data_IF_761661308107
#
_entry.id   IF_761661308107
#
_cell.length_a   1.000
_cell.length_b   1.000
_cell.length_c   1.000
_cell.angle_alpha   90.00
_cell.angle_beta   90.00
_cell.angle_gamma   90.00
#
_symmetry.space_group_name_H-M   'P 1'
#
loop_
_entity.id
_entity.type
_entity.pdbx_description
1 polymer ?
#
# COMPACT_ATOMS: atom_id res chain seq x y z
N UNK A 1 -20.69 9.17 34.44
CA UNK A 1 -21.71 8.97 33.34
C UNK A 1 -21.08 9.35 32.29
N UNK A 2 -21.20 9.41 31.01
CA UNK A 2 -21.14 9.83 29.51
C UNK A 2 -19.68 9.22 28.80
N UNK A 3 -20.14 8.15 28.39
CA UNK A 3 -20.33 7.72 26.94
C UNK A 3 -20.35 8.27 25.80
N UNK A 4 -19.42 9.52 24.67
CA UNK A 4 -20.59 10.54 24.30
C UNK A 4 -19.26 10.35 23.11
N UNK A 5 -18.16 9.52 22.60
CA UNK A 5 -17.16 10.04 21.33
C UNK A 5 -17.65 8.69 20.38
N UNK A 6 -18.23 7.95 20.22
CA UNK A 6 -18.21 6.55 19.04
C UNK A 6 -19.18 7.19 17.92
N UNK A 7 -20.38 7.74 17.90
CA UNK A 7 -21.11 8.14 17.22
C UNK A 7 -20.88 8.93 15.76
N UNK A 8 -19.93 9.93 16.34
CA UNK A 8 -19.10 11.30 15.21
C UNK A 8 -18.50 10.50 13.74
N UNK A 9 -18.02 9.37 14.40
CA UNK A 9 -17.27 8.06 13.37
C UNK A 9 -18.08 7.53 12.15
N UNK A 10 -19.44 7.57 12.66
CA UNK A 10 -20.29 6.53 11.95
C UNK A 10 -20.97 7.27 10.94
N UNK A 11 -21.18 9.17 10.73
CA UNK A 11 -21.56 9.59 10.13
C UNK A 11 -20.55 9.74 8.31
N UNK A 12 -19.16 9.63 8.72
CA UNK A 12 -18.40 9.41 8.10
C UNK A 12 -18.07 8.24 7.27
N UNK A 13 -18.17 7.02 7.97
CA UNK A 13 -18.30 5.65 8.21
C UNK A 13 -19.39 4.89 7.74
N UNK A 14 -20.86 5.96 6.83
CA UNK A 14 -21.30 4.83 6.12
C UNK A 14 -21.06 5.29 4.86
N UNK A 15 -19.96 5.79 4.70
CA UNK A 15 -18.31 5.96 3.46
C UNK A 15 -17.55 5.17 3.73
N UNK A 16 -17.08 4.43 4.86
CA UNK A 16 -16.14 3.57 5.32
C UNK A 16 -16.86 2.66 6.82
N UNK A 17 -16.87 1.42 5.84
CA UNK A 17 -17.89 0.47 6.32
C UNK A 17 -17.86 0.42 8.05
N UNK A 18 -19.19 0.10 8.77
CA UNK A 18 -19.39 -0.29 10.08
C UNK A 18 -18.29 -1.04 11.20
N UNK A 19 -17.67 -0.36 11.25
CA UNK A 19 -16.77 -1.22 12.08
C UNK A 19 -16.68 -0.44 13.86
N UNK A 20 -17.20 -1.69 14.47
CA UNK A 20 -17.12 -1.39 16.47
C UNK A 20 -15.79 -1.56 16.57
N UNK A 21 -14.62 -1.23 17.26
CA UNK A 21 -13.55 -1.87 17.55
C UNK A 21 -14.06 -0.89 18.88
N UNK A 22 -13.66 -1.50 20.20
CA UNK A 22 -14.25 -0.86 21.75
C UNK A 22 -12.79 -0.14 21.20
N UNK A 23 -12.77 1.00 22.26
CA UNK A 23 -11.10 1.98 22.13
C UNK A 23 -10.51 1.73 23.48
N UNK A 24 -9.15 1.21 23.33
CA UNK A 24 -8.28 0.97 24.37
C UNK A 24 -7.63 2.32 24.39
N UNK A 25 -8.41 3.45 25.23
CA UNK A 25 -7.82 5.00 25.30
C UNK A 25 -6.11 4.69 25.35
N UNK A 26 -5.37 4.93 24.85
CA UNK A 26 -4.06 5.66 24.86
C UNK A 26 -3.68 7.05 25.00
N UNK A 27 -3.57 7.99 26.00
CA UNK A 27 -3.84 8.95 26.27
C UNK A 27 -2.57 9.88 25.66
N UNK A 28 -2.91 10.25 24.98
CA UNK A 28 -1.66 11.42 24.28
C UNK A 28 -1.75 12.72 24.13
N UNK A 29 -0.69 13.55 25.02
CA UNK A 29 -0.66 14.56 25.61
C UNK A 29 0.05 15.51 24.73
N UNK A 30 -0.82 16.90 24.58
CA UNK A 30 -0.57 18.10 23.83
C UNK A 30 0.93 18.77 24.28
N UNK A 31 1.51 18.98 22.83
CA UNK A 31 2.43 20.26 23.66
C UNK A 31 2.40 21.51 22.30
N UNK A 32 1.88 22.67 22.52
CA UNK A 32 1.21 23.35 21.52
C UNK A 32 2.59 24.07 20.75
N UNK A 33 2.10 24.05 19.61
CA UNK A 33 3.08 25.03 18.52
C UNK A 33 2.32 26.07 18.20
N UNK A 34 1.99 27.31 18.35
CA UNK A 34 1.55 28.54 18.01
C UNK A 34 1.81 29.18 16.80
N UNK A 35 1.61 29.11 15.42
CA UNK A 35 2.06 29.44 14.28
C UNK A 35 0.63 30.00 14.05
N UNK A 36 0.14 31.26 13.35
CA UNK A 36 -0.11 32.01 12.98
C UNK A 36 -0.54 31.56 11.26
N UNK A 37 -1.49 30.98 10.89
CA UNK A 37 -1.70 30.03 9.59
C UNK A 37 -2.88 31.01 8.95
N UNK A 38 -2.30 31.46 7.84
CA UNK A 38 -3.46 32.31 6.07
C UNK A 38 -4.83 31.45 6.99
N UNK A 39 -5.97 31.82 6.15
CA UNK A 39 -7.60 31.83 6.09
C UNK A 39 -7.60 30.40 5.79
N UNK A 40 -7.86 29.27 6.55
CA UNK A 40 -8.05 27.79 6.17
C UNK A 40 -8.80 27.55 4.87
N UNK A 41 -8.15 27.39 3.75
CA UNK A 41 -8.86 26.97 2.41
C UNK A 41 -9.86 26.02 3.21
N UNK A 42 -11.22 25.35 2.63
CA UNK A 42 -12.13 25.43 2.98
C UNK A 42 -11.94 22.88 3.46
N UNK A 43 -10.76 23.04 3.13
CA UNK A 43 -10.22 21.94 3.54
C UNK A 43 -9.64 21.24 4.64
N UNK A 44 -10.05 22.08 6.05
CA UNK A 44 -9.35 21.62 7.05
C UNK A 44 -11.01 21.85 7.88
N UNK A 45 -12.26 21.64 6.85
CA UNK A 45 -12.74 21.81 7.28
C UNK A 45 -13.87 20.75 8.45
N UNK A 46 -13.48 19.86 8.83
CA UNK A 46 -14.02 18.59 9.61
C UNK A 46 -13.11 18.12 10.04
N UNK A 47 -11.47 18.09 10.05
CA UNK A 47 -10.16 17.19 10.27
C UNK A 47 -10.56 15.56 8.90
N UNK A 48 -10.99 15.86 8.35
CA UNK A 48 -10.87 14.96 7.55
C UNK A 48 -9.98 13.55 7.23
N UNK A 49 -8.73 14.11 7.05
CA UNK A 49 -7.65 13.91 7.27
C UNK A 49 -7.49 13.00 8.71
N UNK A 50 -8.05 13.37 9.77
CA UNK A 50 -7.72 12.93 11.11
C UNK A 50 -8.78 12.02 11.30
N UNK A 51 -9.80 11.61 10.69
CA UNK A 51 -10.66 11.00 10.38
C UNK A 51 -10.42 9.80 9.49
N UNK A 52 -10.12 9.73 8.03
CA UNK A 52 -9.27 8.90 7.28
C UNK A 52 -7.77 8.22 7.92
N UNK A 53 -7.55 9.01 8.50
CA UNK A 53 -6.53 8.42 9.70
C UNK A 53 -6.68 7.41 10.45
N UNK A 54 -7.70 7.66 11.13
CA UNK A 54 -8.38 6.65 11.98
C UNK A 54 -8.95 5.42 11.66
N UNK A 55 -9.54 5.86 10.51
CA UNK A 55 -10.26 4.31 9.72
C UNK A 55 -9.44 3.63 9.57
N UNK A 56 -7.99 4.24 8.55
CA UNK A 56 -6.64 3.28 8.45
C UNK A 56 -5.87 2.48 9.65
N UNK A 57 -5.94 3.86 10.68
CA UNK A 57 -5.39 3.05 11.93
C UNK A 57 -6.08 1.73 12.60
N UNK A 58 -7.91 1.77 12.32
CA UNK A 58 -8.45 0.55 12.99
C UNK A 58 -8.82 -0.25 11.73
N UNK A 59 -8.49 0.03 10.69
CA UNK A 59 -8.38 -1.43 9.66
C UNK A 59 -6.73 -1.71 9.55
N UNK A 60 -5.49 -1.37 9.78
CA UNK A 60 -4.66 -1.59 10.10
C UNK A 60 -4.47 -3.22 10.90
N UNK A 61 -5.28 -2.08 12.24
CA UNK A 61 -5.12 -3.32 13.61
C UNK A 61 -5.89 -4.44 13.21
N UNK A 62 -7.16 -4.49 12.37
CA UNK A 62 -8.29 -5.53 12.24
C UNK A 62 -7.63 -6.18 11.48
N UNK A 63 -7.02 -6.02 10.56
CA UNK A 63 -6.81 -7.01 9.37
C UNK A 63 -5.08 -7.32 9.16
N UNK A 64 -4.63 -6.53 10.60
CA UNK A 64 -3.24 -6.78 10.44
C UNK A 64 -2.54 -6.36 9.63
N UNK A 65 -3.02 -4.98 8.78
CA UNK A 65 -1.87 -4.98 7.60
C UNK A 65 -0.81 -4.68 7.55
N UNK A 66 0.19 -5.06 6.49
CA UNK A 66 1.54 -4.16 6.58
C UNK A 66 2.11 -3.36 6.20
N UNK A 67 2.74 -2.59 6.49
CA UNK A 67 3.11 -0.99 6.17
C UNK A 67 2.99 -0.64 4.78
N UNK A 68 3.24 -1.59 3.78
CA UNK A 68 3.07 -0.72 2.40
C UNK A 68 1.11 -0.68 2.12
N UNK A 69 0.10 -2.14 2.87
CA UNK A 69 -0.81 -2.06 2.56
C UNK A 69 -1.44 -0.78 3.55
N UNK A 70 -0.77 -0.50 4.36
CA UNK A 70 -1.98 0.43 5.95
C UNK A 70 -1.25 1.79 4.80
N UNK A 71 -0.29 2.15 3.93
CA UNK A 71 -0.16 2.95 2.91
C UNK A 71 -1.37 3.28 2.04
N UNK A 72 -1.31 2.21 1.31
CA UNK A 72 -2.30 1.92 0.73
C UNK A 72 -3.81 2.25 0.79
N UNK A 73 -3.81 1.87 1.37
CA UNK A 73 -5.46 1.77 2.52
C UNK A 73 -5.84 3.62 2.41
N UNK A 74 -4.76 4.04 3.44
CA UNK A 74 -4.69 5.16 3.53
C UNK A 74 -5.23 6.11 1.96
N UNK A 75 -4.23 5.89 1.33
CA UNK A 75 -4.28 6.51 0.12
C UNK A 75 -5.16 6.37 -0.85
N UNK A 76 -5.93 5.19 -0.57
CA UNK A 76 -6.86 4.52 -1.83
C UNK A 76 -8.21 5.34 -0.82
N UNK A 77 -8.54 5.59 0.42
CA UNK A 77 -9.35 6.24 1.10
C UNK A 77 -9.40 7.82 1.01
N UNK A 78 -8.04 8.40 1.23
CA UNK A 78 -8.35 9.57 1.12
C UNK A 78 -8.90 10.05 -0.41
N UNK A 79 -8.25 9.52 -1.86
CA UNK A 79 -8.41 9.68 -2.66
C UNK A 79 -9.90 9.41 -3.32
N UNK A 80 -10.32 8.14 -2.68
CA UNK A 80 -12.04 8.43 -3.14
C UNK A 80 -12.99 8.93 -2.25
N UNK A 81 -12.54 9.50 -1.17
CA UNK A 81 -13.28 10.17 -0.37
C UNK A 81 -13.51 11.57 -1.02
N UNK A 82 -11.92 12.31 -0.94
CA UNK A 82 -12.18 13.54 -1.86
C UNK A 82 -12.51 13.78 -3.05
N UNK A 83 -12.56 12.84 -4.09
CA UNK A 83 -13.57 12.62 -5.36
C UNK A 83 -14.47 12.80 -5.21
N UNK A 84 -15.02 11.75 -4.39
CA UNK A 84 -16.72 11.85 -3.97
C UNK A 84 -17.08 13.13 -3.18
N UNK A 85 -16.49 13.96 -2.28
CA UNK A 85 -16.24 14.91 -1.76
C UNK A 85 -16.95 15.97 -2.88
N UNK A 86 -15.38 16.32 -3.48
CA UNK A 86 -15.85 17.20 -4.70
C UNK A 86 -17.03 17.37 -5.61
N UNK A 87 -17.23 16.11 -6.20
CA UNK A 87 -18.00 15.89 -7.03
C UNK A 87 -19.53 15.92 -6.53
N UNK A 88 -19.93 15.84 -5.06
CA UNK A 88 -21.29 15.69 -4.09
C UNK A 88 -20.97 16.78 -3.16
N UNK A 89 -20.06 17.89 -2.68
CA UNK A 89 -20.02 18.61 -1.53
C UNK A 89 -21.23 19.42 -1.59
N UNK A 90 -21.95 20.21 -2.68
CA UNK A 90 -23.01 20.81 -2.38
C UNK A 90 -23.80 20.38 -2.31
N UNK A 91 -24.17 19.16 -2.17
CA UNK A 91 -25.41 18.43 -1.77
C UNK A 91 -25.44 17.76 -0.51
N UNK A 92 -24.10 17.67 -0.20
CA UNK A 92 -23.89 16.55 0.67
C UNK A 92 -23.73 17.30 2.07
N UNK A 93 -22.86 18.74 2.31
CA UNK A 93 -22.41 19.48 3.08
C UNK A 93 -23.53 19.88 3.71
N UNK A 94 -25.26 20.61 3.19
CA UNK A 94 -26.17 21.21 3.80
C UNK A 94 -26.50 20.16 5.07
N UNK A 95 -26.51 18.67 4.33
CA UNK A 95 -27.11 17.06 5.12
C UNK A 95 -26.14 16.82 6.48
N UNK A 96 -24.81 17.03 5.89
CA UNK A 96 -24.11 16.85 6.88
C UNK A 96 -24.37 17.16 8.27
N UNK A 97 -24.33 18.93 7.89
CA UNK A 97 -24.03 19.76 9.13
C UNK A 97 -25.33 20.00 9.72
N UNK A 98 -26.62 19.50 8.91
CA UNK A 98 -28.18 19.62 9.91
C UNK A 98 -27.90 18.15 10.59
N UNK A 99 -27.44 16.71 10.05
CA UNK A 99 -27.11 15.80 10.93
C UNK A 99 -26.48 15.78 11.85
N UNK A 100 -24.91 16.38 12.22
CA UNK A 100 -24.27 16.83 12.78
C UNK A 100 -25.36 17.49 13.57
N UNK A 101 -26.07 18.67 13.81
CA UNK A 101 -26.65 19.57 14.85
C UNK A 101 -27.21 18.85 15.66
N UNK A 102 -28.02 17.93 15.03
CA UNK A 102 -29.14 16.84 15.92
C UNK A 102 -27.89 15.52 16.85
N UNK A 103 -27.27 15.13 15.89
CA UNK A 103 -26.18 14.58 16.49
C UNK A 103 -25.43 14.47 17.80
N UNK A 104 -25.10 16.05 17.73
CA UNK A 104 -24.05 16.52 18.99
C UNK A 104 -25.04 17.76 19.62
N UNK A 105 -26.03 17.39 19.43
CA UNK A 105 -27.35 17.73 20.89
C UNK A 105 -28.26 16.73 21.14
N UNK A 106 -27.97 15.66 20.66
CA UNK A 106 -28.47 14.53 21.65
C UNK A 106 -30.37 14.47 20.97
N UNK A 107 -30.20 15.46 19.74
CA UNK A 107 -32.03 15.76 19.54
C UNK A 107 -32.13 14.85 18.29
N UNK A 108 -33.49 14.54 18.30
CA UNK A 108 -34.15 13.67 17.01
C UNK A 108 -34.76 14.90 15.96
N UNK A 109 -34.62 14.75 14.92
CA UNK A 109 -35.13 15.83 13.80
C UNK A 109 -36.95 15.55 13.70
N UNK A 110 -37.32 16.91 13.93
CA UNK A 110 -38.92 16.69 13.52
C UNK A 110 -38.86 16.39 12.64
N UNK A 111 -40.60 15.96 12.47
CA UNK A 111 -40.89 15.30 10.86
C UNK A 111 -40.84 16.24 9.45
N UNK A 112 -40.65 17.00 9.87
CA UNK A 112 -40.73 17.75 8.33
C UNK A 112 -39.26 17.99 7.92
N UNK A 113 -38.32 18.19 9.03
CA UNK A 113 -36.54 17.85 9.19
C UNK A 113 -36.43 16.67 8.44
N UNK A 114 -36.77 15.63 9.27
CA UNK A 114 -36.47 14.57 9.01
C UNK A 114 -37.03 14.02 7.64
N UNK A 115 -37.91 14.73 7.15
CA UNK A 115 -38.67 14.38 5.61
C UNK A 115 -37.62 15.20 4.60
N UNK A 116 -37.66 16.31 4.53
CA UNK A 116 -36.18 16.59 3.91
C UNK A 116 -35.09 16.25 4.05
N UNK A 117 -34.54 16.01 4.87
CA UNK A 117 -33.06 15.52 5.49
C UNK A 117 -32.89 14.04 4.03
N UNK A 118 -34.01 13.12 4.47
CA UNK A 118 -34.46 12.12 3.76
C UNK A 118 -34.33 12.24 2.09
N UNK A 119 -35.38 13.35 1.58
CA UNK A 119 -35.84 13.11 0.43
C UNK A 119 -34.21 13.70 -0.17
N UNK A 120 -33.35 14.55 0.28
CA UNK A 120 -31.43 14.91 -0.13
C UNK A 120 -30.78 13.79 0.21
N UNK A 121 -30.98 13.02 0.95
CA UNK A 121 -30.19 12.15 1.32
C UNK A 121 -29.95 11.18 0.72
N UNK A 122 -31.16 10.33 0.43
CA UNK A 122 -31.19 8.89 -0.27
C UNK A 122 -30.39 8.94 -2.24
N UNK A 123 -30.52 10.38 -3.07
CA UNK A 123 -29.64 9.50 -4.03
C UNK A 123 -28.19 10.15 -3.66
N UNK A 124 -27.96 10.18 -2.64
CA UNK A 124 -26.49 10.67 -2.32
C UNK A 124 -25.75 9.00 -1.36
N UNK A 125 -26.47 8.99 -0.92
CA UNK A 125 -26.60 7.70 -0.48
C UNK A 125 -26.55 6.44 -1.46
N UNK A 126 -27.55 6.32 -2.40
CA UNK A 126 -27.17 4.97 -3.33
C UNK A 126 -25.74 5.36 -3.90
N UNK A 127 -25.34 6.78 -4.15
CA UNK A 127 -24.14 7.41 -4.89
C UNK A 127 -22.95 7.06 -4.38
N UNK A 128 -22.82 6.87 -2.99
CA UNK A 128 -21.78 6.43 -1.71
C UNK A 128 -21.69 4.82 -1.95
N UNK A 129 -22.71 4.19 -1.66
CA UNK A 129 -23.31 2.54 -1.61
C UNK A 129 -22.01 2.38 -2.93
N UNK A 130 -22.36 2.77 -3.98
CA UNK A 130 -21.89 2.11 -5.10
C UNK A 130 -20.26 2.67 -4.69
N UNK A 131 -19.84 3.51 -4.30
CA UNK A 131 -18.56 4.36 -4.11
C UNK A 131 -17.51 3.65 -3.30
N UNK A 132 -18.12 2.90 -2.19
CA UNK A 132 -17.91 2.00 -1.34
C UNK A 132 -17.58 0.53 -1.66
N UNK A 133 -18.45 0.03 -2.59
CA UNK A 133 -18.16 -1.32 -3.10
C UNK A 133 -17.37 -1.25 -3.73
N UNK A 134 -17.38 -0.30 -4.72
CA UNK A 134 -16.12 0.04 -5.79
C UNK A 134 -14.66 -0.15 -4.73
N UNK A 135 -14.86 0.62 -3.94
CA UNK A 135 -13.65 0.75 -2.96
C UNK A 135 -12.95 -0.34 -2.59
N UNK A 136 -13.76 -1.28 -1.78
CA UNK A 136 -13.70 -2.70 -1.04
C UNK A 136 -13.41 -3.62 -2.24
N UNK A 137 -13.82 -3.43 -3.31
CA UNK A 137 -13.55 -4.24 -4.40
C UNK A 137 -11.47 -3.93 -4.82
N UNK A 138 -11.21 -2.44 -4.94
CA UNK A 138 -10.03 -2.38 -4.67
C UNK A 138 -9.17 -2.87 -4.07
N UNK A 139 -9.80 -2.33 -3.18
CA UNK A 139 -9.22 -2.49 -1.73
C UNK A 139 -8.79 -4.69 -1.31
N UNK A 140 -9.87 -5.07 -1.50
CA UNK A 140 -9.62 -6.62 -1.50
C UNK A 140 -8.58 -7.14 -2.68
N UNK A 141 -8.04 -6.68 -3.76
CA UNK A 141 -6.80 -6.70 -4.44
C UNK A 141 -5.30 -6.71 -3.47
N UNK A 142 -5.37 -5.79 -2.33
CA UNK A 142 -4.43 -5.74 -2.04
C UNK A 142 -3.71 -7.04 -0.84
N UNK A 143 -5.31 -7.14 -0.40
CA UNK A 143 -5.00 -8.37 0.90
C UNK A 143 -4.53 -9.74 0.69
N UNK A 144 -3.85 -10.23 1.37
CA UNK A 144 -3.77 -11.73 2.00
C UNK A 144 -4.69 -12.88 1.44
N UNK A 145 -4.98 -14.03 1.19
CA UNK A 145 -5.64 -14.84 1.34
C UNK A 145 -6.80 -14.91 2.61
N UNK A 146 -5.94 -14.79 3.61
CA UNK A 146 -6.69 -14.86 4.87
C UNK A 146 -7.12 -13.47 5.40
N UNK A 147 -6.64 -12.24 4.86
CA UNK A 147 -7.29 -11.16 4.79
C UNK A 147 -8.69 -11.14 4.18
N UNK A 148 -8.83 -11.54 2.70
CA UNK A 148 -9.83 -11.69 2.41
C UNK A 148 -11.22 -12.12 2.97
N UNK A 149 -10.43 -13.73 3.07
CA UNK A 149 -11.67 -14.31 4.11
C UNK A 149 -12.67 -13.56 5.26
N UNK A 150 -11.51 -12.59 5.98
CA UNK A 150 -12.41 -11.29 6.73
C UNK A 150 -13.24 -10.43 6.10
N UNK A 151 -12.42 -9.94 5.04
CA UNK A 151 -13.29 -8.84 4.26
C UNK A 151 -14.10 -9.05 3.75
N UNK A 152 -13.94 -10.62 2.91
CA UNK A 152 -15.58 -11.09 2.45
C UNK A 152 -16.82 -11.33 3.50
N UNK A 153 -16.28 -11.49 4.51
CA UNK A 153 -17.50 -11.84 5.91
C UNK A 153 -18.07 -9.78 6.08
N UNK A 154 -17.14 -9.17 6.06
CA UNK A 154 -17.37 -7.89 7.08
C UNK A 154 -17.91 -7.08 5.62
N UNK A 155 -17.79 -7.38 4.46
CA UNK A 155 -18.41 -6.79 3.30
C UNK A 155 -19.96 -7.66 2.64
N UNK A 156 -19.61 -8.39 3.00
CA UNK A 156 -21.34 -9.36 3.18
C UNK A 156 -22.36 -8.48 4.18
N UNK A 157 -21.59 -8.34 5.61
CA UNK A 157 -22.17 -7.61 6.54
C UNK A 157 -22.57 -6.77 6.41
N UNK A 158 -21.86 -5.37 5.97
CA UNK A 158 -22.49 -4.64 5.09
C UNK A 158 -22.95 -4.59 4.10
N UNK A 159 -23.47 -5.33 3.21
CA UNK A 159 -24.27 -5.35 2.05
C UNK A 159 -25.81 -6.01 2.31
N UNK A 160 -25.59 -6.67 3.24
CA UNK A 160 -26.60 -7.79 3.72
C UNK A 160 -27.50 -7.13 4.58
N UNK A 161 -26.90 -6.36 5.48
CA UNK A 161 -27.17 -5.58 7.23
C UNK A 161 -27.12 -3.75 7.04
N UNK A 162 -26.21 -3.85 6.75
CA UNK A 162 -25.91 -2.08 7.39
C UNK A 162 -26.69 -1.61 6.37
N UNK A 163 -26.30 -1.82 4.88
CA UNK A 163 -26.86 -0.82 3.72
C UNK A 163 -28.53 -0.76 3.84
N UNK A 164 -29.21 -1.78 4.31
CA UNK A 164 -30.48 -2.46 4.05
C UNK A 164 -31.23 -1.46 5.37
N UNK A 165 -30.37 -1.50 6.46
CA UNK A 165 -30.73 -0.59 7.42
C UNK A 165 -31.25 0.43 7.32
N UNK A 166 -30.19 0.96 7.00
CA UNK A 166 -30.17 3.06 6.53
C UNK A 166 -31.39 3.19 5.40
N UNK A 167 -31.57 2.07 4.40
CA UNK A 167 -32.19 2.70 3.41
C UNK A 167 -33.43 2.34 4.18
N UNK A 168 -33.91 1.69 5.06
CA UNK A 168 -35.03 1.45 5.85
C UNK A 168 -35.19 2.75 6.88
N UNK A 169 -34.25 2.93 7.49
CA UNK A 169 -34.24 4.30 8.00
C UNK A 169 -35.22 5.76 7.16
N UNK A 170 -33.91 5.96 6.08
CA UNK A 170 -34.29 6.88 5.26
C UNK A 170 -36.03 6.64 4.62
N UNK A 171 -36.39 5.16 4.47
CA UNK A 171 -37.78 5.15 3.90
C UNK A 171 -38.69 5.86 5.25
N UNK A 172 -38.40 5.37 6.47
CA UNK A 172 -39.03 5.85 7.70
C UNK A 172 -39.20 7.49 7.94
N UNK A 173 -37.83 8.08 7.58
CA UNK A 173 -37.77 9.26 7.68
C UNK A 173 -38.55 10.01 6.74
N UNK A 174 -38.90 9.81 5.37
CA UNK A 174 -39.37 9.81 4.02
C UNK A 174 -40.73 10.11 4.52
N UNK A 175 -40.86 9.50 5.31
CA UNK A 175 -42.72 9.40 5.68
C UNK A 175 -43.23 10.18 7.20
N UNK A 176 -41.94 11.07 7.77
CA UNK A 176 -42.02 11.68 8.73
C UNK A 176 -42.25 10.98 9.85
N UNK A 177 -41.63 9.96 9.86
CA UNK A 177 -41.62 8.68 11.42
C UNK A 177 -40.16 8.75 11.80
N UNK A 178 -39.61 10.00 12.81
CA UNK A 178 -38.09 10.14 12.65
C UNK A 178 -38.15 9.76 14.23
N UNK A 179 -38.65 9.45 15.06
CA UNK A 179 -39.29 9.08 16.37
C UNK A 179 -38.30 7.26 16.59
N UNK A 180 -38.23 6.85 15.46
CA UNK A 180 -38.14 4.93 15.63
C UNK A 180 -36.23 5.44 15.95
N UNK A 181 -35.54 6.09 15.87
CA UNK A 181 -34.37 5.68 16.34
C UNK A 181 -33.20 6.18 15.78
N UNK A 182 -31.88 6.05 16.34
CA UNK A 182 -30.68 6.31 15.37
C UNK A 182 -30.80 5.71 14.15
N UNK A 183 -30.42 6.87 12.60
CA UNK A 183 -30.20 6.75 11.76
C UNK A 183 -29.05 5.17 11.00
N UNK A 184 -28.17 5.59 12.40
CA UNK A 184 -27.38 4.31 12.09
C UNK A 184 -27.54 3.26 12.48
N UNK A 185 -27.06 2.15 12.09
CA UNK A 185 -27.31 0.94 13.34
C UNK A 185 -26.36 1.11 14.48
N UNK A 186 -26.86 0.32 15.31
CA UNK A 186 -26.28 0.22 16.66
C UNK A 186 -24.87 -0.63 16.56
N UNK A 187 -24.18 -0.09 17.82
CA UNK A 187 -22.56 -1.18 17.28
C UNK A 187 -23.03 -2.51 17.85
N UNK A 188 -22.53 -3.45 16.65
CA UNK A 188 -22.73 -5.08 17.32
C UNK A 188 -22.42 -4.90 19.05
N UNK A 189 -23.27 -5.70 19.57
CA UNK A 189 -23.48 -6.01 21.00
C UNK A 189 -22.41 -7.57 21.68
N UNK A 190 -21.99 -8.26 20.71
CA UNK A 190 -21.54 -9.35 21.05
C UNK A 190 -20.89 -9.49 19.65
N UNK A 191 -19.57 -10.46 19.72
CA UNK A 191 -18.41 -10.62 19.01
C UNK A 191 -19.58 -12.10 18.40
N UNK A 192 -20.05 -12.18 16.55
CA UNK A 192 -20.14 -12.89 16.72
C UNK A 192 -19.61 -14.30 15.98
N UNK A 193 -20.26 -15.47 16.78
CA UNK A 193 -19.54 -16.69 16.74
C UNK A 193 -18.81 -17.08 15.17
N UNK A 194 -19.91 -16.55 14.30
CA UNK A 194 -18.99 -17.09 13.11
C UNK A 194 -18.22 -15.40 12.45
N UNK A 195 -17.59 -15.02 13.04
CA UNK A 195 -16.73 -13.97 12.82
C UNK A 195 -15.32 -14.65 12.10
N UNK A 196 -14.24 -14.07 11.38
CA UNK A 196 -13.58 -15.04 10.79
C UNK A 196 -12.84 -14.39 11.77
N UNK A 197 -11.55 -15.39 12.51
CA UNK A 197 -10.42 -14.74 12.93
C UNK A 197 -9.79 -13.62 12.53
N UNK A 198 -8.86 -13.07 13.22
CA UNK A 198 -7.99 -11.80 13.01
C UNK A 198 -6.87 -12.38 12.00
N UNK A 199 -6.72 -11.79 10.83
CA UNK A 199 -5.85 -12.34 10.06
C UNK A 199 -4.67 -12.92 10.28
N UNK A 200 -3.33 -13.86 10.44
CA UNK A 200 -1.87 -13.51 10.57
C UNK A 200 -1.45 -11.99 9.93
N UNK A 201 -0.50 -11.34 10.63
CA UNK A 201 -0.03 -9.99 9.71
C UNK A 201 0.70 -10.90 8.73
N UNK A 202 0.87 -10.55 7.52
CA UNK A 202 1.61 -10.71 6.17
C UNK A 202 2.93 -10.00 6.68
N UNK A 203 3.56 -11.08 6.66
CA UNK A 203 5.29 -10.60 6.19
C UNK A 203 5.06 -9.38 5.67
N UNK A 204 6.05 -8.56 6.27
CA UNK A 204 5.85 -6.99 5.18
C UNK A 204 6.10 -7.36 4.17
N UNK A 205 5.03 -7.13 2.98
CA UNK A 205 4.83 -7.19 1.66
C UNK A 205 6.51 -6.58 1.19
N UNK A 206 7.42 -7.75 0.90
CA UNK A 206 8.47 -7.19 0.49
C UNK A 206 8.21 -6.42 -0.51
N UNK A 207 9.43 -5.42 -0.17
CA UNK A 207 9.21 -3.89 -0.83
C UNK A 207 10.30 -4.87 -1.77
N UNK A 208 10.41 -3.94 -2.79
CA UNK A 208 11.74 -4.85 -3.69
C UNK A 208 13.06 -5.26 -2.49
N UNK A 209 13.17 -4.37 -2.38
CA UNK A 209 14.79 -3.93 -1.43
C UNK A 209 14.34 -5.23 -0.26
N UNK A 210 13.67 -5.62 0.38
CA UNK A 210 13.48 -7.03 0.94
C UNK A 210 12.85 -7.90 0.48
N UNK A 211 12.64 -8.08 -0.84
CA UNK A 211 12.55 -9.08 -1.38
C UNK A 211 13.92 -9.01 -2.15
N UNK A 212 14.39 -8.46 -2.37
CA UNK A 212 16.27 -8.80 -2.43
C UNK A 212 16.85 -9.43 -1.76
N UNK A 213 16.49 -8.79 -0.49
CA UNK A 213 16.86 -9.45 0.65
C UNK A 213 16.51 -10.87 1.06
N UNK A 214 15.62 -10.96 1.07
CA UNK A 214 15.22 -12.66 1.14
C UNK A 214 15.55 -13.37 -0.06
N UNK A 215 15.77 -12.82 -1.05
CA UNK A 215 16.32 -14.04 -2.36
C UNK A 215 17.86 -13.96 -2.11
N UNK A 216 18.62 -13.10 -1.64
CA UNK A 216 20.04 -13.63 -1.25
C UNK A 216 19.88 -14.55 0.45
N UNK A 217 19.06 -14.22 0.97
CA UNK A 217 18.60 -15.29 1.89
C UNK A 217 18.45 -17.24 1.82
N UNK A 218 17.90 -17.06 0.56
CA UNK A 218 17.15 -17.82 -0.25
C UNK A 218 18.68 -18.54 -0.89
N UNK A 219 19.41 -17.62 -1.44
CA UNK A 219 20.82 -18.18 -2.56
C UNK A 219 21.84 -18.75 -1.44
N UNK A 220 21.62 -18.14 0.04
CA UNK A 220 22.77 -18.88 1.03
C UNK A 220 22.52 -20.29 1.66
N UNK A 221 20.98 -19.99 2.12
CA UNK A 221 20.32 -21.63 2.50
C UNK A 221 20.31 -22.66 1.89
N UNK A 222 20.44 -22.40 0.34
CA UNK A 222 20.15 -23.36 -0.50
C UNK A 222 21.06 -23.84 -0.44
N UNK A 223 22.52 -23.00 -1.12
CA UNK A 223 23.57 -23.13 -1.15
C UNK A 223 24.37 -24.18 0.43
N UNK A 224 23.67 -24.00 1.53
CA UNK A 224 24.46 -24.40 3.07
C UNK A 224 23.62 -25.70 3.01
N UNK A 225 22.13 -26.04 2.62
CA UNK A 225 22.03 -27.33 2.42
C UNK A 225 22.14 -27.71 1.23
N UNK A 226 22.76 -27.56 0.17
CA UNK A 226 23.14 -28.45 -0.93
C UNK A 226 24.72 -29.08 -0.31
N UNK A 227 25.65 -27.88 0.59
CA UNK A 227 26.99 -28.42 0.94
C UNK A 227 26.82 -29.68 1.95
N UNK A 228 25.20 -29.58 2.79
CA UNK A 228 25.37 -30.88 3.58
C UNK A 228 24.45 -31.89 3.42
N UNK A 229 23.75 -32.09 3.04
CA UNK A 229 23.06 -32.51 1.54
C UNK A 229 23.88 -33.80 0.83
N UNK A 230 24.78 -33.40 0.29
CA UNK A 230 25.36 -33.47 -0.87
C UNK A 230 27.20 -33.78 -0.10
N UNK A 231 27.17 -34.00 1.11
CA UNK A 231 28.77 -33.97 2.13
C UNK A 231 30.07 -33.54 1.52
N UNK A 232 29.87 -32.41 0.59
CA UNK A 232 30.84 -31.90 -0.20
C UNK A 232 32.06 -32.28 0.68
N UNK A 233 33.27 -32.25 0.30
CA UNK A 233 34.28 -32.02 0.30
C UNK A 233 34.78 -30.54 1.20
N UNK A 234 35.83 -30.79 1.54
CA UNK A 234 36.26 -29.05 1.75
C UNK A 234 37.02 -28.34 0.15
N UNK A 235 37.07 -29.06 -0.47
CA UNK A 235 37.57 -28.06 -1.76
C UNK A 235 35.81 -28.03 -2.60
N UNK A 236 35.41 -29.09 -2.69
CA UNK A 236 33.83 -28.63 -3.38
C UNK A 236 33.03 -27.65 -2.63
N UNK A 237 33.29 -27.21 -1.50
CA UNK A 237 32.49 -26.67 -0.36
C UNK A 237 33.37 -25.23 -0.48
N UNK A 238 34.43 -25.07 -0.79
CA UNK A 238 35.09 -24.05 -1.23
C UNK A 238 34.64 -23.39 -2.46
N UNK A 239 35.01 -23.78 -3.60
CA UNK A 239 34.29 -23.87 -4.80
C UNK A 239 33.04 -23.45 -5.08
N UNK A 240 32.03 -24.25 -4.25
CA UNK A 240 30.62 -23.87 -4.21
C UNK A 240 30.39 -22.46 -3.16
N UNK A 241 30.78 -22.30 -2.20
CA UNK A 241 31.08 -20.60 -1.38
C UNK A 241 31.79 -20.34 -2.56
N UNK A 242 32.55 -20.04 -3.28
CA UNK A 242 33.08 -19.33 -4.10
C UNK A 242 31.84 -18.73 -5.53
N UNK A 243 30.73 -19.69 -5.88
CA UNK A 243 29.75 -19.54 -6.96
C UNK A 243 28.95 -18.89 -6.23
N UNK A 244 28.35 -19.03 -4.84
CA UNK A 244 27.95 -18.34 -4.25
C UNK A 244 28.01 -17.09 -4.44
N UNK A 245 29.26 -16.40 -3.61
CA UNK A 245 30.01 -15.37 -3.67
C UNK A 245 29.37 -14.41 -5.56
N UNK A 246 30.36 -15.19 -6.48
CA UNK A 246 29.82 -14.27 -7.29
C UNK A 246 28.82 -14.09 -7.96
N UNK A 247 27.18 -15.03 -7.85
CA UNK A 247 26.06 -15.33 -7.32
C UNK A 247 25.56 -13.93 -7.45
N UNK A 248 25.91 -13.72 -6.15
CA UNK A 248 25.16 -12.30 -5.31
C UNK A 248 26.04 -11.28 -5.36
N UNK A 249 27.25 -11.31 -5.93
CA UNK A 249 27.50 -10.11 -6.29
C UNK A 249 27.02 -9.39 -7.83
N UNK A 250 26.34 -10.44 -8.81
CA UNK A 250 25.41 -10.54 -9.97
C UNK A 250 24.13 -10.01 -9.33
N UNK A 251 23.72 -10.43 -8.73
CA UNK A 251 22.34 -10.07 -8.14
C UNK A 251 22.37 -8.78 -7.69
N UNK A 252 23.35 -8.26 -7.04
CA UNK A 252 23.57 -7.08 -6.58
C UNK A 252 23.60 -6.18 -7.30
N UNK A 253 24.39 -6.30 -8.27
CA UNK A 253 24.51 -5.06 -9.76
C UNK A 253 23.17 -5.14 -10.44
N UNK A 254 22.65 -5.73 -10.58
CA UNK A 254 21.13 -6.24 -11.24
C UNK A 254 20.34 -5.72 -10.19
N UNK A 255 20.20 -5.78 -8.96
CA UNK A 255 19.55 -5.21 -8.08
C UNK A 255 18.99 -3.95 -8.20
N UNK A 256 20.29 -3.19 -8.08
CA UNK A 256 20.81 -1.72 -7.87
C UNK A 256 21.14 -1.29 -9.13
N UNK A 257 20.98 -1.74 -10.27
CA UNK A 257 20.89 -1.05 -11.81
C UNK A 257 19.52 -0.92 -12.13
N UNK A 258 18.60 -1.70 -11.19
CA UNK A 258 16.65 -2.22 -11.54
C UNK A 258 16.45 -1.13 -10.68
N UNK A 259 16.76 -0.76 -9.63
CA UNK A 259 15.91 -0.34 -8.30
C UNK A 259 15.25 0.58 -8.71
N UNK A 260 15.41 1.93 -9.10
CA UNK A 260 14.76 2.86 -10.13
C UNK A 260 13.82 2.55 -10.46
N UNK A 261 14.04 1.79 -11.58
CA UNK A 261 12.54 1.10 -12.71
C UNK A 261 11.83 0.20 -11.12
N UNK A 262 11.84 -0.71 -10.77
CA UNK A 262 11.07 -1.55 -9.94
C UNK A 262 10.15 -0.87 -8.89
N UNK A 263 10.86 0.29 -8.28
CA UNK A 263 10.65 1.39 -7.79
C UNK A 263 9.53 2.05 -8.58
N UNK A 264 9.76 2.72 -9.63
CA UNK A 264 8.72 3.43 -10.42
C UNK A 264 7.38 2.72 -10.76
N UNK A 265 7.49 1.23 -11.15
CA UNK A 265 7.06 0.29 -11.87
C UNK A 265 5.72 0.13 -10.46
N UNK A 266 6.15 -0.19 -9.20
CA UNK A 266 5.37 -0.49 -7.95
C UNK A 266 4.44 0.32 -7.61
N UNK A 267 4.98 1.87 -7.67
CA UNK A 267 4.20 2.97 -7.30
C UNK A 267 2.95 3.25 -8.92
N UNK A 268 3.13 2.60 -9.90
CA UNK A 268 2.52 2.86 -10.80
C UNK A 268 1.29 1.41 -10.92
N UNK A 269 1.88 0.57 -10.47
CA UNK A 269 0.95 -0.65 -10.02
C UNK A 269 -0.25 -0.22 -8.78
N UNK A 270 0.04 0.19 -8.22
CA UNK A 270 -0.21 1.40 -6.86
C UNK A 270 -1.13 2.09 -6.96
N UNK A 271 -1.13 3.18 -8.40
CA UNK A 271 -1.83 3.98 -8.87
C UNK A 271 -2.73 3.37 -9.48
N UNK A 272 -2.49 2.18 -10.58
CA UNK A 272 -3.33 1.77 -11.56
C UNK A 272 -5.21 1.03 -9.94
N UNK A 273 -4.40 0.62 -9.41
CA UNK A 273 -5.10 -0.38 -8.68
C UNK A 273 -5.96 0.93 -7.23
N UNK A 274 -5.17 1.91 -7.39
CA UNK A 274 -6.00 2.71 -6.77
C UNK A 274 -7.01 3.48 -7.82
N UNK A 275 -6.89 3.44 -9.10
CA UNK A 275 -7.69 4.29 -10.12
C UNK A 275 -8.38 3.28 -10.68
N UNK A 276 -8.41 2.02 -10.54
CA UNK A 276 -9.18 0.97 -10.60
C UNK A 276 -9.52 0.21 -12.27
N UNK A 277 -8.18 1.00 -12.30
CA UNK A 277 -7.67 0.42 -13.88
C UNK A 277 -7.10 -1.35 -13.82
N UNK A 278 -7.72 -2.18 -14.22
CA UNK A 278 -7.25 -3.35 -13.86
C UNK A 278 -6.31 -3.83 -15.01
N UNK A 279 -6.69 -3.42 -16.79
CA UNK A 279 -5.98 -3.76 -17.60
C UNK A 279 -4.28 -3.06 -17.68
N UNK A 280 -4.63 -2.01 -16.98
CA UNK A 280 -3.12 -1.36 -16.61
C UNK A 280 -2.29 -2.20 -15.91
N UNK A 281 -3.40 -1.95 -14.68
CA UNK A 281 -2.75 -3.34 -13.53
C UNK A 281 -1.58 -4.15 -13.98
N UNK A 282 -2.67 -4.81 -15.11
CA UNK A 282 -1.76 -6.24 -15.39
C UNK A 282 -0.79 -5.81 -16.22
N UNK A 283 -0.87 -4.97 -17.19
CA UNK A 283 0.19 -4.92 -18.12
C UNK A 283 1.35 -4.12 -17.41
N UNK A 284 1.42 -3.69 -15.88
CA UNK A 284 2.67 -3.52 -15.22
C UNK A 284 3.37 -4.80 -13.99
N UNK A 285 2.02 -5.14 -13.83
CA UNK A 285 2.76 -6.03 -13.20
C UNK A 285 3.37 -6.98 -13.99
N UNK A 286 3.04 -8.27 -15.06
CA UNK A 286 3.66 -8.04 -16.23
C UNK A 286 5.02 -7.79 -16.62
N UNK A 287 5.11 -6.08 -16.90
CA UNK A 287 6.30 -5.51 -16.36
C UNK A 287 7.49 -5.80 -15.21
N UNK A 288 6.77 -5.89 -14.17
CA UNK A 288 7.35 -6.47 -12.86
C UNK A 288 7.74 -7.70 -12.84
N UNK A 289 7.23 -8.57 -13.63
CA UNK A 289 7.81 -9.65 -13.85
C UNK A 289 8.33 -10.11 -14.47
N UNK A 290 8.48 -9.31 -15.73
CA UNK A 290 9.94 -9.40 -16.95
C UNK A 290 11.26 -8.95 -16.05
N UNK A 291 11.13 -7.73 -15.30
CA UNK A 291 12.60 -7.47 -13.59
C UNK A 291 12.77 -8.64 -12.95
N UNK A 292 12.23 -9.26 -12.37
CA UNK A 292 12.25 -10.39 -11.42
C UNK A 292 12.84 -11.39 -12.45
N UNK A 293 12.40 -11.89 -13.64
CA UNK A 293 12.71 -12.74 -14.70
C UNK A 293 14.66 -12.98 -14.30
N UNK A 294 15.35 -12.44 -14.68
CA UNK A 294 17.07 -12.23 -14.80
C UNK A 294 17.62 -12.72 -13.36
N UNK A 295 16.61 -12.53 -12.20
CA UNK A 295 16.87 -12.84 -10.45
C UNK A 295 16.34 -14.47 -10.69
N UNK A 296 15.47 -14.75 -11.30
CA UNK A 296 15.28 -16.19 -11.07
C UNK A 296 16.53 -16.82 -12.22
N UNK A 297 17.12 -16.39 -13.24
CA UNK A 297 17.98 -16.64 -13.89
C UNK A 297 19.12 -16.88 -12.99
N UNK A 298 19.35 -16.03 -12.71
CA UNK A 298 20.93 -16.47 -11.28
C UNK A 298 20.87 -17.37 -10.32
N UNK A 299 19.48 -17.41 -10.03
CA UNK A 299 19.45 -18.54 -8.93
C UNK A 299 19.21 -19.82 -9.75
N UNK A 300 19.04 -20.36 -11.05
CA UNK A 300 19.19 -21.56 -12.31
C UNK A 300 20.59 -21.29 -12.10
N UNK A 301 21.38 -20.06 -12.56
CA UNK A 301 23.09 -20.22 -12.87
C UNK A 301 23.53 -20.88 -11.55
N UNK A 302 23.40 -20.79 -10.49
CA UNK A 302 23.88 -21.40 -9.17
C UNK A 302 23.57 -22.61 -9.16
N UNK A 303 22.03 -23.17 -9.44
CA UNK A 303 21.95 -24.18 -9.21
C UNK A 303 22.48 -25.02 -10.10
N UNK A 304 22.81 -24.99 -11.34
CA UNK A 304 23.65 -25.32 -12.39
C UNK A 304 25.07 -25.69 -11.79
N UNK A 305 25.40 -24.76 -11.70
CA UNK A 305 26.73 -24.39 -11.02
C UNK A 305 27.24 -25.62 -9.95
N UNK A 306 26.49 -25.64 -9.07
CA UNK A 306 26.37 -26.05 -8.24
C UNK A 306 26.34 -27.69 -8.12
N UNK A 307 25.54 -28.45 -9.12
CA UNK A 307 25.05 -29.41 -9.45
C UNK A 307 26.03 -30.13 -10.05
N UNK A 308 26.59 -29.08 -11.54
CA UNK A 308 28.20 -29.66 -11.98
C UNK A 308 29.48 -29.91 -11.43
N UNK A 309 29.51 -29.63 -10.03
CA UNK A 309 30.58 -29.89 -9.25
C UNK A 309 30.38 -31.08 -8.21
N UNK A 310 28.78 -32.02 -8.45
CA UNK A 310 28.93 -33.49 -7.79
C UNK A 310 29.99 -34.42 -8.39
N UNK A 311 30.12 -34.77 -7.94
CA UNK A 311 30.49 -36.46 -8.14
C UNK A 311 29.60 -37.53 -8.20
N UNK A 312 29.54 -38.69 -8.72
CA UNK A 312 28.68 -39.72 -9.73
C UNK A 312 28.00 -40.22 -7.74
N UNK A 313 28.83 -40.17 -7.16
CA UNK A 313 28.53 -41.07 -5.50
C UNK A 313 27.07 -40.05 -5.17
N UNK A 314 27.18 -38.70 -4.95
CA UNK A 314 26.64 -37.56 -4.72
C UNK A 314 25.09 -37.62 -5.21
N UNK A 315 25.12 -37.45 -6.46
CA UNK A 315 24.20 -37.20 -7.42
C UNK A 315 23.18 -38.07 -6.51
N UNK A 316 22.35 -39.25 -6.41
CA UNK A 316 21.19 -39.62 -5.30
C UNK A 316 21.15 -39.20 -4.10
N UNK A 317 21.43 -38.85 -3.81
CA UNK A 317 21.40 -37.89 -2.36
C UNK A 317 20.89 -36.65 -2.88
N UNK A 318 21.44 -35.99 -3.77
CA UNK A 318 20.94 -34.37 -3.89
C UNK A 318 19.28 -34.85 -4.75
N UNK A 319 19.21 -35.87 -5.63
CA UNK A 319 17.87 -35.90 -6.13
C UNK A 319 17.08 -36.05 -5.29
N UNK A 320 17.47 -37.49 -4.63
CA UNK A 320 16.59 -37.76 -3.30
C UNK A 320 15.92 -36.68 -2.69
N UNK A 321 16.73 -35.87 -2.29
CA UNK A 321 16.07 -34.05 -1.03
C UNK A 321 15.61 -33.16 -1.95
N UNK A 322 16.88 -32.27 -2.81
CA UNK A 322 16.77 -31.19 -3.46
C UNK A 322 16.14 -31.40 -4.52
N UNK A 323 16.78 -32.23 -5.68
CA UNK A 323 16.10 -32.64 -7.17
C UNK A 323 14.69 -32.45 -7.34
N UNK A 324 13.76 -32.89 -5.98
CA UNK A 324 11.90 -32.88 -6.29
C UNK A 324 11.60 -31.47 -5.84
N UNK A 325 12.42 -30.76 -4.86
CA UNK A 325 12.05 -29.14 -4.74
C UNK A 325 12.69 -27.97 -5.63
N UNK A 326 13.34 -29.04 -6.99
CA UNK A 326 14.02 -28.03 -7.45
C UNK A 326 12.79 -27.08 -7.81
N UNK A 327 12.42 -25.82 -8.06
CA UNK A 327 11.66 -24.93 -8.98
C UNK A 327 11.51 -25.50 -10.24
N UNK A 328 10.65 -26.04 -10.45
CA UNK A 328 10.42 -26.29 -12.42
C UNK A 328 10.47 -25.13 -13.17
N UNK A 329 11.57 -24.94 -13.65
CA UNK A 329 11.72 -23.41 -14.61
C UNK A 329 10.32 -23.26 -15.42
N UNK A 330 9.71 -22.47 -15.10
CA UNK A 330 8.64 -21.68 -14.77
C UNK A 330 8.58 -22.23 -16.64
N UNK A 331 8.21 -22.73 -17.24
CA UNK A 331 8.83 -23.27 -18.70
C UNK A 331 8.34 -22.05 -19.56
N UNK A 332 9.00 -21.03 -19.93
CA UNK A 332 8.28 -19.77 -20.77
C UNK A 332 8.28 -20.35 -22.21
N UNK A 333 6.98 -20.22 -22.76
CA UNK A 333 5.93 -21.13 -23.44
C UNK A 333 7.36 -20.99 -24.71
N UNK A 334 7.67 -22.28 -24.90
CA UNK A 334 8.88 -22.01 -26.51
C UNK A 334 7.64 -21.21 -27.38
N UNK A 335 7.80 -20.12 -27.87
CA UNK A 335 7.14 -19.27 -28.68
C UNK A 335 7.48 -18.22 -28.61
N UNK A 336 8.36 -17.38 -27.76
CA UNK A 336 8.47 -15.40 -27.84
C UNK A 336 9.63 -15.39 -27.48
N UNK A 337 10.98 -15.78 -27.58
CA UNK A 337 12.44 -15.57 -27.55
C UNK A 337 12.40 -15.04 -28.38
N UNK A 338 11.73 -13.55 -28.39
CA UNK A 338 12.28 -12.24 -29.39
C UNK A 338 13.41 -11.41 -28.52
N UNK A 339 14.89 -12.04 -28.94
CA UNK A 339 16.24 -11.65 -28.83
C UNK A 339 15.45 -10.06 -27.57
N UNK A 340 15.89 -10.56 -26.34
CA UNK A 340 16.30 -10.08 -25.48
C UNK A 340 17.49 -9.12 -26.00
N UNK A 341 17.17 -7.70 -26.37
CA UNK A 341 17.67 -6.45 -26.91
C UNK A 341 18.70 -6.36 -25.55
N UNK A 342 20.34 -6.24 -26.00
CA UNK A 342 20.99 -6.15 -25.10
C UNK A 342 21.17 -5.16 -24.00
N UNK A 343 21.42 -4.97 -23.28
CA UNK A 343 21.11 -4.32 -21.91
C UNK A 343 22.41 -3.33 -22.65
N UNK A 344 22.09 -1.68 -22.62
CA UNK A 344 22.48 -0.64 -23.33
C UNK A 344 24.37 -0.71 -22.63
N UNK A 345 24.98 -1.03 -23.48
CA UNK A 345 26.43 -1.11 -22.84
C UNK A 345 26.79 0.31 -22.30
N UNK A 346 26.93 0.31 -20.91
CA UNK A 346 27.26 1.52 -20.43
C UNK A 346 28.87 2.07 -20.99
N UNK A 347 28.17 3.22 -21.62
CA UNK A 347 29.34 4.17 -22.15
C UNK A 347 30.42 4.39 -21.41
N UNK A 348 31.96 3.54 -21.12
CA UNK A 348 33.13 4.01 -20.54
C UNK A 348 33.55 5.55 -20.43
N UNK A 349 33.24 5.93 -19.28
CA UNK A 349 33.92 7.24 -19.29
C UNK A 349 35.23 7.30 -19.64
N UNK A 350 35.49 8.21 -20.68
CA UNK A 350 36.96 8.66 -21.32
C UNK A 350 37.63 9.36 -19.60
N UNK A 351 38.72 8.70 -19.67
CA UNK A 351 39.10 9.66 -18.77
C UNK A 351 39.76 11.16 -19.46
N UNK A 352 39.00 12.00 -19.10
CA UNK A 352 39.83 13.76 -19.45
C UNK A 352 41.85 13.44 -19.87
N UNK A 353 42.03 13.65 -20.83
CA UNK A 353 43.39 13.66 -21.15
C UNK A 353 43.85 15.38 -20.80
N UNK A 354 44.83 15.56 -19.42
CA UNK A 354 45.31 16.65 -19.25
C UNK A 354 46.43 16.50 -20.63
N UNK A 355 46.38 17.87 -20.87
CA UNK A 355 47.25 18.71 -21.82
C UNK A 355 47.91 20.19 -21.19
N UNK A 356 48.57 20.24 -20.88
CA UNK A 356 49.28 21.31 -20.55
C UNK A 356 50.38 21.90 -21.82
N UNK A 357 50.52 23.11 -21.65
CA UNK A 357 51.80 23.71 -22.52
C UNK A 357 51.39 25.23 -22.83
N UNK A 358 51.30 26.47 -22.31
CA UNK A 358 52.59 27.39 -22.18
C UNK A 358 52.42 28.08 -23.19
N UNK A 359 52.78 29.73 -23.15
CA UNK A 359 52.30 30.80 -22.37
C UNK A 359 52.28 32.32 -22.50
N UNK A 360 53.13 33.31 -22.20
CA UNK A 360 52.57 33.87 -21.08
C UNK A 360 52.19 35.62 -22.06
N UNK A 361 51.37 36.41 -21.02
CA UNK A 361 51.15 37.87 -21.63
C UNK A 361 50.80 38.71 -20.40
N UNK A 362 51.83 39.42 -19.46
CA UNK A 362 51.23 40.90 -18.74
C UNK A 362 51.49 41.86 -19.30
N UNK A 363 51.28 43.20 -18.90
CA UNK A 363 50.23 43.60 -18.03
C UNK A 363 49.48 44.47 -18.14
N UNK A 364 48.38 45.52 -17.04
CA UNK A 364 48.02 46.25 -16.57
C UNK A 364 46.59 46.76 -16.93
N UNK A 365 45.77 47.06 -15.65
CA UNK A 365 44.08 47.16 -15.56
C UNK A 365 43.93 47.33 -14.57
N UNK A 366 44.23 48.33 -13.33
CA UNK A 366 43.08 48.97 -12.29
C UNK A 366 42.19 48.59 -11.94
N UNK A 367 41.88 48.36 -10.38
CA UNK A 367 40.93 49.72 -9.38
C UNK A 367 39.73 49.37 -9.75
N UNK A 368 38.66 49.03 -8.70
CA UNK A 368 37.69 49.17 -7.73
C UNK A 368 36.77 47.85 -6.69
N UNK A 369 37.06 47.93 -5.95
CA UNK A 369 36.46 48.36 -4.69
C UNK A 369 35.04 48.62 -4.72
N UNK A 370 34.46 48.05 -4.43
CA UNK A 370 32.46 47.81 -4.38
C UNK A 370 31.55 46.60 -2.83
N UNK A 371 32.26 47.09 -1.90
CA UNK A 371 31.66 46.45 -0.68
C UNK A 371 29.44 47.32 -0.99
N UNK A 372 29.00 45.82 -0.81
CA UNK A 372 27.46 46.19 -0.77
C UNK A 372 27.00 45.54 0.37
N UNK A 373 27.02 46.12 1.82
CA UNK A 373 26.17 45.93 2.83
C UNK A 373 24.18 45.92 2.38
N UNK A 374 23.71 44.89 2.62
CA UNK A 374 22.17 45.26 2.91
C UNK A 374 21.40 45.11 3.99
N UNK A 375 20.58 46.31 4.33
CA UNK A 375 19.82 46.24 5.13
C UNK A 375 19.06 45.43 6.32
N UNK A 376 19.12 45.34 7.29
CA UNK A 376 17.79 44.75 8.26
C UNK A 376 16.86 46.38 7.80
N UNK A 377 15.53 46.40 8.02
CA UNK A 377 14.31 47.05 8.31
C UNK A 377 13.59 46.42 9.37
N UNK A 378 13.24 46.76 10.04
CA UNK A 378 12.39 47.09 11.03
C UNK A 378 10.76 46.25 10.63
#
# INVERSE_FOLDING_TARGET
>A
MMFRSSKLWIMILVAATGFSASPTVVAQSDAASKDKAAPASGDDMLGLEKILDTITKNLTVRYNLSEDQAVFTRDLLGTRVRKFLQEHQREAWPILRELMHYQMNGETPDAAAAKRIAEAAVPLFEKAKQAIIDGNNAWRGILTDEQKVKHDYDYKMMVESQFPFVDGRFKEWKEGKAESGSLFPPAPQAKDPNEPPKPPRPSPSTSPLQQDAANKDRFTAFTDEFIKVCQLDEGQTTAARSVLTEILAKFEAYTNQQKAERQKLAAEIRKALIEGDAVKQKALEEQERALIEPIEQLYEDLVSRLEAQLRAEQRPAYEATLGKNRPTPQTAKPGDASAAKPAPAAKPAQPEASSGGAAPEKPEGEAKSGGGKRKKKD
#
